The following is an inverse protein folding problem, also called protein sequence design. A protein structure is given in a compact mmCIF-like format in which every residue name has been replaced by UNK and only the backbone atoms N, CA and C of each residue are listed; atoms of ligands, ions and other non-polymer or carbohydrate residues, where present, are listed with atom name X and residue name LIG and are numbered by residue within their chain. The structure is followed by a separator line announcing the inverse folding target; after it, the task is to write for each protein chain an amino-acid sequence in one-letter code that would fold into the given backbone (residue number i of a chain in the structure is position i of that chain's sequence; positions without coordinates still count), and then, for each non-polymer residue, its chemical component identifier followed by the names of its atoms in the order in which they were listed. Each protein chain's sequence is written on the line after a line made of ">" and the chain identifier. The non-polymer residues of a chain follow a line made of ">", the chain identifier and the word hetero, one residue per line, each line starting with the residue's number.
data_IF_374523417477
#
_entry.id   IF_374523417477
#
_cell.length_a   1.000
_cell.length_b   1.000
_cell.length_c   1.000
_cell.angle_alpha   90.00
_cell.angle_beta   90.00
_cell.angle_gamma   90.00
#
_symmetry.space_group_name_H-M   'P 1'
#
loop_
_entity.id
_entity.type
_entity.pdbx_description
1 polymer ?
#
# COMPACT_ATOMS: atom_id res chain seq x y z
N UNK A 1 -34.17 31.49 45.65
CA UNK A 1 -33.39 30.52 45.68
C UNK A 1 -32.98 30.46 43.94
N UNK A 2 -31.88 30.68 43.66
CA UNK A 2 -31.59 30.60 42.05
C UNK A 2 -30.61 29.45 41.55
N UNK A 3 -31.29 28.53 41.34
CA UNK A 3 -30.17 27.27 40.60
C UNK A 3 -29.44 27.74 39.38
N UNK A 4 -28.20 27.73 39.76
CA UNK A 4 -27.64 28.44 37.93
C UNK A 4 -26.70 26.98 38.11
N UNK A 5 -27.57 26.53 36.48
CA UNK A 5 -27.12 25.64 35.72
C UNK A 5 -25.52 25.45 35.16
N UNK A 6 -24.79 25.33 35.11
CA UNK A 6 -23.32 25.07 34.65
C UNK A 6 -23.64 24.26 33.82
N UNK A 7 -23.72 24.59 32.11
CA UNK A 7 -23.25 23.79 31.05
C UNK A 7 -21.98 23.91 30.82
N UNK A 8 -21.55 22.72 31.46
CA UNK A 8 -20.00 22.06 31.06
C UNK A 8 -19.79 21.62 29.57
N UNK A 9 -19.79 22.34 28.50
CA UNK A 9 -19.53 21.87 27.39
C UNK A 9 -17.89 21.29 27.56
N UNK A 10 -18.02 19.58 27.19
CA UNK A 10 -17.56 19.07 26.82
C UNK A 10 -16.45 19.44 25.54
N UNK A 11 -15.69 19.77 25.07
CA UNK A 11 -14.66 19.44 23.76
C UNK A 11 -14.04 18.94 23.83
N UNK A 12 -14.90 17.58 22.55
CA UNK A 12 -14.30 16.69 22.48
C UNK A 12 -12.95 16.70 21.31
N UNK A 13 -12.01 17.16 21.48
CA UNK A 13 -10.73 17.76 20.55
C UNK A 13 -10.97 15.90 19.97
N UNK A 14 -11.22 15.81 18.53
CA UNK A 14 -10.74 14.57 17.99
C UNK A 14 -9.19 15.18 17.31
N UNK A 15 -8.45 14.50 18.00
CA UNK A 15 -7.02 14.35 17.55
C UNK A 15 -7.05 13.71 16.12
N UNK A 16 -6.92 13.86 15.30
CA UNK A 16 -6.94 13.20 13.83
C UNK A 16 -5.09 12.27 14.03
N UNK A 17 -5.31 11.33 14.90
CA UNK A 17 -4.27 10.39 14.89
C UNK A 17 -4.01 10.02 13.68
N UNK A 18 -2.35 9.93 12.81
CA UNK A 18 -2.41 9.16 11.36
C UNK A 18 -2.17 7.61 12.60
N UNK A 19 -2.67 6.48 11.23
CA UNK A 19 -2.68 5.55 11.82
C UNK A 19 -0.72 5.22 11.49
N UNK A 20 -0.15 4.59 12.82
CA UNK A 20 1.34 3.80 12.55
C UNK A 20 1.19 2.66 11.82
N UNK A 21 1.99 2.94 10.77
CA UNK A 21 2.18 1.78 9.66
C UNK A 21 2.20 0.08 10.68
N UNK A 22 1.72 -0.60 10.04
CA UNK A 22 1.26 -2.13 10.56
C UNK A 22 2.33 -2.70 10.29
N UNK A 23 3.02 -3.74 10.78
CA UNK A 23 4.31 -4.46 11.58
C UNK A 23 3.82 -5.95 10.83
N UNK A 24 5.22 -6.55 10.97
CA UNK A 24 5.30 -7.70 10.43
C UNK A 24 4.40 -8.79 11.86
N UNK A 25 3.69 -9.31 11.42
CA UNK A 25 1.76 -10.19 12.27
C UNK A 25 0.74 -9.04 12.62
N UNK A 26 0.90 -8.42 12.22
CA UNK A 26 -0.34 -7.01 12.76
C UNK A 26 -1.42 -8.07 11.31
N UNK A 27 -2.83 -7.70 11.84
CA UNK A 27 -3.63 -7.63 10.55
C UNK A 27 -3.16 -6.68 9.64
N UNK A 28 -3.39 -7.08 7.93
CA UNK A 28 -3.30 -5.82 7.51
C UNK A 28 -4.71 -5.07 7.27
N UNK A 29 -4.54 -3.89 7.42
CA UNK A 29 -5.82 -2.56 7.38
C UNK A 29 -6.50 -2.87 6.28
N UNK A 30 -7.83 -3.36 6.18
CA UNK A 30 -8.43 -3.21 4.91
C UNK A 30 -8.69 -2.10 4.04
N UNK A 31 -8.73 -2.10 2.94
CA UNK A 31 -8.29 -1.07 1.93
C UNK A 31 -9.31 -1.54 0.63
N UNK A 32 -10.02 -0.23 -0.02
CA UNK A 32 -11.04 -0.03 -1.13
C UNK A 32 -10.43 1.00 -2.03
N UNK A 33 -9.93 0.75 -3.14
CA UNK A 33 -9.37 1.96 -4.19
C UNK A 33 -9.58 1.22 -5.39
N UNK A 34 -9.51 2.31 -6.51
CA UNK A 34 -9.39 2.25 -7.89
C UNK A 34 -8.51 2.03 -8.66
N UNK A 35 -8.11 1.54 -9.58
CA UNK A 35 -7.12 1.16 -10.16
C UNK A 35 -6.70 1.91 -11.93
N UNK A 36 -6.15 1.75 -12.04
CA UNK A 36 -6.15 2.77 -13.31
C UNK A 36 -7.30 2.67 -14.90
N UNK A 37 -7.89 2.08 -14.37
CA UNK A 37 -8.78 1.93 -15.55
C UNK A 37 -10.55 2.06 -14.65
N UNK A 38 -10.57 2.52 -13.34
CA UNK A 38 -11.57 2.91 -12.61
C UNK A 38 -11.64 1.73 -12.00
N UNK A 39 -11.64 0.43 -11.98
CA UNK A 39 -11.94 -0.93 -11.63
C UNK A 39 -11.56 -0.83 -10.05
N UNK A 40 -12.72 -1.35 -9.18
CA UNK A 40 -12.52 -1.24 -7.60
C UNK A 40 -11.93 -2.53 -7.26
N UNK A 41 -10.42 -2.30 -6.31
CA UNK A 41 -9.46 -3.08 -5.74
C UNK A 41 -9.84 -2.66 -4.55
N UNK A 42 -10.16 -4.33 -4.12
CA UNK A 42 -10.49 -4.24 -2.23
C UNK A 42 -9.32 -5.39 -1.81
N UNK A 43 -8.97 -5.40 -0.37
CA UNK A 43 -8.12 -6.46 -0.55
C UNK A 43 -8.58 -7.83 0.48
N UNK A 44 -9.94 -7.77 0.22
CA UNK A 44 -10.66 -9.05 1.01
C UNK A 44 -10.75 -9.61 -0.77
N UNK A 45 -11.01 -9.22 -1.60
CA UNK A 45 -10.86 -10.14 -3.45
C UNK A 45 -9.83 -11.12 -3.01
N UNK A 46 -8.34 -10.84 -2.28
CA UNK A 46 -7.51 -12.14 -2.28
C UNK A 46 -7.38 -12.89 -0.96
N UNK A 47 -8.59 -12.19 0.04
CA UNK A 47 -8.16 -13.38 0.87
C UNK A 47 -9.03 -15.04 1.09
N UNK A 48 -8.01 -15.67 1.76
CA UNK A 48 -8.21 -17.39 1.00
C UNK A 48 -7.18 -17.81 -0.22
N UNK A 49 -6.98 -16.83 -1.02
CA UNK A 49 -7.12 -17.06 -2.56
C UNK A 49 -5.46 -16.99 -2.74
N UNK A 50 -5.11 -15.32 -2.37
CA UNK A 50 -3.71 -15.01 -3.24
C UNK A 50 -3.31 -14.23 -1.73
N UNK A 51 -1.91 -14.35 -1.58
CA UNK A 51 -0.86 -13.60 -1.12
C UNK A 51 -1.13 -11.94 -1.72
N UNK A 52 -0.68 -11.26 -1.25
CA UNK A 52 -0.92 -9.74 -1.77
C UNK A 52 0.51 -8.98 -1.50
N UNK A 53 1.22 -8.40 -2.46
CA UNK A 53 2.36 -7.51 -2.54
C UNK A 53 2.11 -6.02 -2.82
N UNK A 54 1.27 -5.51 -1.77
CA UNK A 54 0.78 -4.13 -1.75
C UNK A 54 2.41 -2.95 -1.19
N UNK A 55 2.95 -2.29 -2.74
CA UNK A 55 3.78 -1.58 -1.93
C UNK A 55 3.28 0.27 -2.60
N UNK A 56 4.08 1.01 -2.18
CA UNK A 56 3.81 2.58 -2.19
C UNK A 56 4.64 3.10 -2.20
N UNK A 57 4.78 4.27 -3.02
CA UNK A 57 5.59 4.67 -3.72
C UNK A 57 5.24 6.38 -4.06
N UNK A 58 6.39 6.88 -3.91
CA UNK A 58 6.17 8.52 -3.59
C UNK A 58 5.43 9.14 -5.09
N UNK A 59 5.81 8.78 -6.18
CA UNK A 59 5.48 9.25 -7.90
C UNK A 59 5.66 8.67 -8.93
N UNK A 60 4.77 8.72 -9.94
CA UNK A 60 5.38 8.16 -10.74
C UNK A 60 6.18 8.62 -12.11
N UNK A 61 6.77 8.28 -12.67
CA UNK A 61 7.92 8.49 -13.52
C UNK A 61 9.53 9.56 -13.18
N UNK A 62 9.61 9.02 -11.62
CA UNK A 62 10.47 9.33 -10.74
C UNK A 62 11.54 8.26 -11.29
N UNK A 63 12.80 8.20 -11.18
CA UNK A 63 13.89 7.76 -11.32
C UNK A 63 13.88 5.94 -10.28
N UNK A 64 13.56 6.24 -8.85
CA UNK A 64 13.35 5.50 -8.23
C UNK A 64 12.19 4.24 -8.21
N UNK A 65 11.21 5.27 -8.47
CA UNK A 65 9.73 4.40 -8.43
C UNK A 65 9.60 4.11 -10.05
N UNK A 66 10.20 4.14 -10.54
CA UNK A 66 10.33 3.49 -12.14
C UNK A 66 11.34 2.20 -12.39
N UNK A 67 12.12 1.99 -11.60
CA UNK A 67 13.35 1.67 -10.91
C UNK A 67 12.38 -0.17 -10.02
N UNK A 68 11.55 0.22 -9.23
CA UNK A 68 10.90 -0.30 -8.29
C UNK A 68 9.88 -0.73 -9.02
N UNK A 69 8.90 -0.47 -9.60
CA UNK A 69 7.57 -0.82 -10.69
C UNK A 69 8.60 -1.69 -12.00
N UNK A 70 9.63 -1.42 -12.65
CA UNK A 70 9.94 -2.12 -13.55
C UNK A 70 10.60 -3.39 -12.64
N UNK A 71 11.25 -3.38 -11.61
CA UNK A 71 11.74 -4.60 -11.06
C UNK A 71 10.85 -5.22 -10.56
N UNK A 72 9.50 -5.32 -10.13
CA UNK A 72 8.44 -6.05 -10.02
C UNK A 72 8.09 -6.42 -10.91
N UNK A 73 7.49 -5.55 -12.19
CA UNK A 73 7.12 -6.28 -13.37
C UNK A 73 8.16 -7.51 -13.90
N UNK A 74 9.33 -7.32 -13.70
CA UNK A 74 10.23 -8.25 -14.43
C UNK A 74 10.28 -9.51 -13.42
N UNK A 75 9.68 -9.37 -12.52
CA UNK A 75 9.91 -10.93 -11.43
C UNK A 75 7.63 -11.14 -11.70
N UNK A 76 7.34 -10.19 -12.02
CA UNK A 76 5.53 -10.95 -11.81
C UNK A 76 5.30 -12.16 -12.25
N UNK A 77 5.95 -13.00 -13.17
CA UNK A 77 5.98 -13.97 -13.27
C UNK A 77 6.59 -14.97 -12.30
N UNK A 78 7.58 -14.90 -11.53
CA UNK A 78 8.02 -15.92 -10.15
C UNK A 78 7.18 -15.48 -9.46
N UNK A 79 6.30 -13.94 -9.25
CA UNK A 79 5.72 -13.58 -8.28
C UNK A 79 3.97 -14.47 -8.24
N UNK A 80 3.64 -14.42 -9.59
CA UNK A 80 2.67 -15.35 -9.83
C UNK A 80 3.06 -16.73 -10.10
N UNK A 81 3.69 -17.51 -9.56
CA UNK A 81 4.49 -18.77 -9.72
C UNK A 81 4.11 -19.11 -7.91
N UNK A 82 4.53 -18.07 -7.22
CA UNK A 82 3.95 -18.39 -5.37
C UNK A 82 2.41 -17.56 -5.24
N UNK A 83 1.38 -17.47 -6.15
CA UNK A 83 0.25 -17.27 -5.96
C UNK A 83 0.12 -15.77 -5.54
N UNK A 84 1.42 -14.98 -5.74
CA UNK A 84 1.49 -13.53 -5.44
C UNK A 84 0.33 -12.33 -6.32
N UNK A 85 -0.19 -11.66 -5.73
CA UNK A 85 -0.93 -9.99 -6.55
C UNK A 85 0.09 -9.29 -6.34
N UNK A 86 0.37 -8.36 -6.89
CA UNK A 86 1.15 -7.35 -7.01
C UNK A 86 0.30 -5.59 -7.59
N UNK A 87 0.18 -4.81 -6.67
CA UNK A 87 -0.52 -4.03 -6.40
C UNK A 87 0.84 -2.76 -5.83
N UNK A 88 0.08 -1.45 -7.00
CA UNK A 88 0.56 -0.08 -6.49
C UNK A 88 0.13 0.71 -6.17
N UNK A 89 0.65 1.71 -5.48
CA UNK A 89 -0.38 2.58 -4.84
C UNK A 89 0.15 4.08 -5.03
N UNK A 90 0.18 5.14 -5.34
CA UNK A 90 0.55 6.55 -5.28
C UNK A 90 -0.67 7.16 -5.51
N UNK A 91 -0.29 8.62 -5.19
CA UNK A 91 -1.28 9.73 -5.18
C UNK A 91 -1.24 10.23 -6.29
N UNK A 92 -0.71 9.62 -7.73
CA UNK A 92 -1.29 9.99 -8.55
C UNK A 92 -2.24 9.67 -9.19
N UNK A 93 -2.79 10.15 -10.33
CA UNK A 93 -3.81 9.77 -11.09
C UNK A 93 -4.23 9.46 -11.74
N UNK A 94 -5.52 8.65 -12.06
CA UNK A 94 -5.49 7.33 -13.16
C UNK A 94 -5.06 7.37 -14.40
N UNK A 95 -5.23 8.61 -14.82
CA UNK A 95 -4.61 9.69 -16.17
C UNK A 95 -2.93 9.06 -16.27
N UNK A 96 -2.26 9.45 -15.16
CA UNK A 96 -0.95 9.20 -14.84
C UNK A 96 -0.78 8.02 -14.55
N UNK A 97 -1.39 6.84 -14.12
CA UNK A 97 -1.00 5.55 -13.95
C UNK A 97 -0.93 4.91 -15.44
N UNK A 98 -1.83 5.26 -16.18
CA UNK A 98 -2.34 4.66 -17.57
C UNK A 98 -0.91 5.11 -18.64
N UNK A 99 -0.50 6.03 -18.36
CA UNK A 99 0.66 6.32 -19.03
C UNK A 99 2.05 5.86 -18.53
N UNK A 100 2.30 6.09 -16.85
CA UNK A 100 3.43 4.95 -16.47
C UNK A 100 3.17 3.71 -17.18
N UNK A 101 1.98 2.65 -16.72
CA UNK A 101 1.71 1.26 -17.08
C UNK A 101 2.91 1.15 -18.45
N UNK A 102 1.56 1.87 -19.78
CA UNK A 102 1.80 1.93 -20.88
C UNK A 102 3.47 2.41 -21.47
N UNK A 103 4.19 3.00 -20.86
CA UNK A 103 5.06 3.09 -21.08
C UNK A 103 6.20 2.47 -20.29
N UNK A 104 6.07 2.15 -19.49
CA UNK A 104 7.05 1.07 -19.05
C UNK A 104 6.45 -0.45 -19.13
N UNK A 105 5.38 -0.75 -19.42
CA UNK A 105 4.91 -1.98 -19.92
C UNK A 105 4.50 -2.79 -18.38
N UNK A 106 3.84 -2.13 -17.42
CA UNK A 106 3.40 -2.65 -16.25
C UNK A 106 2.25 -3.85 -16.16
N UNK A 107 2.96 -4.78 -15.70
CA UNK A 107 1.53 -5.67 -15.93
C UNK A 107 0.69 -6.23 -14.56
N UNK A 108 0.78 -5.56 -14.16
CA UNK A 108 -0.27 -5.06 -12.28
C UNK A 108 -0.74 -4.00 -12.01
N UNK A 109 -1.68 -3.67 -11.82
CA UNK A 109 -2.51 -2.77 -11.07
C UNK A 109 -1.82 -1.40 -10.51
N UNK A 110 -2.05 -0.24 -10.68
CA UNK A 110 -1.77 0.82 -10.10
C UNK A 110 -3.26 1.59 -9.14
N UNK A 111 -3.34 1.66 -7.90
CA UNK A 111 -4.19 2.31 -6.83
C UNK A 111 -4.41 3.75 -7.33
N UNK A 112 -4.79 4.77 -7.91
CA UNK A 112 -4.67 6.15 -8.00
C UNK A 112 -5.56 6.65 -6.42
N UNK A 113 -4.81 6.33 -5.16
CA UNK A 113 -5.20 7.12 -4.07
C UNK A 113 -5.35 8.58 -3.92
N UNK A 114 -5.70 9.48 -4.92
CA UNK A 114 -5.87 10.50 -5.29
C UNK A 114 -6.21 11.45 -3.83
N UNK A 115 -6.70 11.22 -3.04
CA UNK A 115 -7.36 11.43 -1.55
C UNK A 115 -6.52 10.95 -0.38
N UNK A 116 -5.68 10.37 -0.67
CA UNK A 116 -4.33 9.09 0.07
C UNK A 116 -5.26 8.29 0.99
N UNK A 117 -6.38 8.30 1.14
CA UNK A 117 -6.97 7.37 2.02
C UNK A 117 -6.31 5.72 2.39
N UNK A 118 -5.90 4.98 1.58
CA UNK A 118 -4.88 3.91 1.57
C UNK A 118 -4.03 4.52 2.20
N UNK A 119 -3.58 5.00 1.84
CA UNK A 119 -1.71 5.69 2.71
C UNK A 119 -2.31 5.65 3.85
N UNK A 120 -3.00 6.86 4.22
CA UNK A 120 -3.36 6.93 5.81
C UNK A 120 -3.95 5.63 6.40
N UNK A 121 -4.52 5.17 5.81
CA UNK A 121 -4.60 3.80 6.68
C UNK A 121 -3.48 3.09 6.54
N UNK A 122 -2.59 2.83 6.04
CA UNK A 122 -1.25 2.32 6.21
C UNK A 122 -0.17 3.06 6.98
N UNK A 123 -0.61 3.86 7.32
CA UNK A 123 0.51 5.20 7.95
C UNK A 123 1.29 5.43 7.42
N UNK A 124 1.52 5.76 5.92
CA UNK A 124 2.83 6.03 5.23
C UNK A 124 2.39 7.24 4.11
N UNK A 125 1.83 8.21 4.29
CA UNK A 125 1.70 9.59 4.22
C UNK A 125 3.15 10.07 3.94
N UNK A 126 3.56 10.96 3.90
CA UNK A 126 4.85 11.85 4.17
C UNK A 126 3.95 12.78 4.42
N UNK A 127 3.71 12.82 5.75
CA UNK A 127 3.39 13.83 6.55
C UNK A 127 2.12 14.87 6.06
N UNK A 128 2.05 15.92 5.83
CA UNK A 128 1.14 16.96 5.19
C UNK A 128 1.52 16.95 3.62
N UNK A 129 1.90 15.98 2.76
CA UNK A 129 2.31 15.83 1.32
C UNK A 129 1.86 14.93 0.54
N UNK A 130 1.13 15.61 -0.56
CA UNK A 130 0.08 14.29 -1.20
C UNK A 130 1.29 13.45 -1.77
N UNK A 131 1.55 12.39 -0.92
CA UNK A 131 2.72 11.40 -1.02
C UNK A 131 2.45 10.88 -0.29
N UNK A 132 2.94 9.29 -0.83
CA UNK A 132 3.60 8.20 -0.05
C UNK A 132 5.05 8.25 -0.28
N UNK A 133 5.34 7.60 1.32
CA UNK A 133 6.56 7.11 1.51
C UNK A 133 6.72 5.70 0.87
N UNK A 134 8.18 5.31 0.15
CA UNK A 134 8.52 3.98 0.05
C UNK A 134 8.51 3.29 0.60
N UNK A 135 6.96 2.01 0.62
CA UNK A 135 7.24 0.55 1.71
C UNK A 135 6.43 -0.02 1.18
N UNK A 136 6.86 -1.48 1.45
CA UNK A 136 6.33 -2.58 0.40
C UNK A 136 5.59 -3.26 1.49
N UNK A 137 4.34 -3.73 1.91
CA UNK A 137 3.77 -5.27 2.76
C UNK A 137 3.59 -6.32 1.70
N UNK A 138 4.09 -7.58 2.51
CA UNK A 138 3.67 -9.08 1.81
C UNK A 138 2.67 -8.91 2.95
N UNK A 139 1.56 -9.43 2.12
CA UNK A 139 0.08 -10.21 2.86
C UNK A 139 -0.28 -11.66 3.05
N UNK A 140 -0.54 -12.16 3.95
CA UNK A 140 -0.87 -13.74 3.82
C UNK A 140 -2.11 -13.66 3.12
N UNK A 141 -2.86 -14.89 3.04
CA UNK A 141 -3.73 -15.27 2.47
C UNK A 141 -4.94 -15.19 3.95
N UNK A 142 -4.23 -15.45 4.96
CA UNK A 142 -4.52 -14.99 6.07
C UNK A 142 -5.30 -13.96 6.93
N UNK A 143 -4.73 -12.55 5.38
CA UNK A 143 -4.97 -11.34 5.76
C UNK A 143 -3.79 -10.07 7.00
N UNK A 144 -2.36 -11.53 7.50
CA UNK A 144 -1.62 -10.49 8.25
C UNK A 144 -0.98 -10.56 7.74
N UNK A 145 0.27 -9.34 8.13
CA UNK A 145 1.72 -8.89 7.15
C UNK A 145 2.61 -9.93 7.41
N UNK A 146 3.04 -10.40 6.37
CA UNK A 146 4.32 -11.81 6.72
C UNK A 146 5.41 -10.66 6.65
N UNK A 147 5.66 -9.66 5.79
CA UNK A 147 6.94 -8.87 5.79
C UNK A 147 6.51 -7.39 5.43
N UNK A 148 7.39 -6.51 5.63
CA UNK A 148 7.13 -5.11 5.44
C UNK A 148 8.84 -4.87 5.87
N UNK A 149 9.14 -3.55 4.05
CA UNK A 149 10.01 -2.65 3.59
C UNK A 149 9.69 -1.90 3.43
N UNK A 150 10.50 -0.67 4.29
CA UNK A 150 10.72 0.46 4.70
C UNK A 150 11.94 1.16 4.54
N UNK A 151 12.13 1.49 3.17
CA UNK A 151 13.60 2.16 2.87
C UNK A 151 12.67 2.68 1.73
N UNK A 152 14.23 3.73 0.90
CA UNK A 152 14.40 4.31 0.00
C UNK A 152 15.21 3.78 -1.19
N UNK A 153 15.62 2.81 -0.89
CA UNK A 153 16.25 1.74 -2.19
C UNK A 153 15.31 0.66 -2.66
N UNK A 154 14.68 0.71 -3.87
CA UNK A 154 13.95 -0.12 -4.92
C UNK A 154 14.78 -1.85 -4.37
N UNK A 155 15.55 -1.92 -4.49
CA UNK A 155 16.28 -3.26 -4.65
C UNK A 155 16.41 -4.24 -3.46
N UNK A 156 16.21 -3.34 -2.21
CA UNK A 156 16.19 -3.98 -1.28
C UNK A 156 14.67 -4.50 -0.94
N UNK A 157 13.39 -3.62 -1.55
CA UNK A 157 12.29 -4.24 -1.87
C UNK A 157 12.12 -5.85 -2.29
N UNK A 158 12.83 -5.48 -3.64
CA UNK A 158 12.61 -6.72 -4.16
C UNK A 158 13.24 -8.25 -3.64
N UNK A 159 14.66 -7.77 -2.97
CA UNK A 159 15.23 -8.80 -2.46
C UNK A 159 15.08 -9.75 -0.78
N UNK A 160 14.34 -8.52 -0.15
CA UNK A 160 13.70 -9.00 0.88
C UNK A 160 12.39 -9.83 0.66
N UNK A 161 11.57 -9.09 0.07
CA UNK A 161 10.19 -9.65 -0.67
C UNK A 161 10.66 -11.10 -1.02
N UNK A 162 11.46 -11.33 -1.96
CA UNK A 162 11.48 -12.61 -2.50
C UNK A 162 12.16 -13.70 -1.28
N UNK A 163 13.44 -12.99 -0.65
CA UNK A 163 13.25 -13.40 0.80
C UNK A 163 12.34 -14.20 1.92
N UNK A 164 11.45 -13.47 1.78
CA UNK A 164 9.71 -13.83 2.98
C UNK A 164 9.32 -14.62 1.95
N UNK A 165 9.36 -14.77 0.70
CA UNK A 165 8.36 -15.73 -0.28
C UNK A 165 9.13 -17.07 0.31
N UNK A 166 10.29 -16.89 -0.31
CA UNK A 166 11.32 -18.14 -0.05
C UNK A 166 10.83 -18.62 1.25
N UNK A 167 11.04 -18.00 2.37
CA UNK A 167 10.69 -17.98 3.73
C UNK A 167 9.33 -19.26 3.60
N UNK A 168 8.39 -19.01 3.00
CA UNK A 168 6.74 -20.01 3.32
C UNK A 168 7.13 -20.75 2.82
N UNK A 169 7.76 -20.96 1.95
CA UNK A 169 8.25 -22.34 0.91
C UNK A 169 8.63 -23.69 1.68
N UNK A 170 9.39 -23.21 2.98
CA UNK A 170 10.19 -24.32 3.94
C UNK A 170 9.24 -24.39 5.22
N UNK A 171 8.21 -23.57 5.42
CA UNK A 171 7.64 -23.99 6.37
C UNK A 171 6.16 -25.08 6.20
#
# INVERSE_FOLDING_TARGET
>A
MKIKFLLASLFLSTALAFADAPKTGDAAPSFEGKDQDGKTIKLSDFAGKKLVLLYFYPKDFTGGCTKEACGFRDRVGELANNNVEVIGVSFDSAESHQKFIAEYKLNFPLIADTDGKVADTYGVRMGFKPMAKRVSFLIGTDGKIIHVTDTGDPEIHFNEMKAALDGLKKS
#
